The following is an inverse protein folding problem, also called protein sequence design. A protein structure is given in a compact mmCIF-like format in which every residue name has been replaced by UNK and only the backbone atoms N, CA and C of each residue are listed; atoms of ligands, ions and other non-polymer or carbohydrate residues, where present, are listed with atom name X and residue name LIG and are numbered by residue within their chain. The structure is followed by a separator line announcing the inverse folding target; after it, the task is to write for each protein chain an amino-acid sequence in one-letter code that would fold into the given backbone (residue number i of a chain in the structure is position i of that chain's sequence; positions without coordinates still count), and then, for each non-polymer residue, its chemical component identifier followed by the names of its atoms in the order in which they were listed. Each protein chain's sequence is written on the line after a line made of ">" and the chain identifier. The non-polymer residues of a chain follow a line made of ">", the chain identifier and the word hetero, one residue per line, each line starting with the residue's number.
data_IF_889311140257
#
_entry.id   IF_889311140257
#
_cell.length_a   1.000
_cell.length_b   1.000
_cell.length_c   1.000
_cell.angle_alpha   90.00
_cell.angle_beta   90.00
_cell.angle_gamma   90.00
#
_symmetry.space_group_name_H-M   'P 1'
#
loop_
_entity.id
_entity.type
_entity.pdbx_description
1 polymer ?
#
# COMPACT_ATOMS: atom_id res chain seq x y z
N UNK A 1 -18.82 -9.36 -0.18
CA UNK A 1 -18.96 -7.44 0.01
C UNK A 1 -18.06 -7.16 0.94
N UNK A 2 -17.84 -7.39 2.05
CA UNK A 2 -16.44 -6.60 2.67
C UNK A 2 -14.68 -6.64 2.28
N UNK A 3 -14.61 -7.78 1.73
CA UNK A 3 -13.44 -7.62 1.17
C UNK A 3 -13.21 -6.83 -0.49
N UNK A 4 -14.83 -6.34 -1.14
CA UNK A 4 -14.24 -5.03 -2.35
C UNK A 4 -14.21 -3.99 -1.55
N UNK A 5 -14.65 -3.91 -0.14
CA UNK A 5 -15.28 -2.40 0.21
C UNK A 5 -13.63 -2.10 1.08
N UNK A 6 -13.09 -3.03 1.33
CA UNK A 6 -12.12 -2.59 2.40
C UNK A 6 -10.85 -2.57 1.11
N UNK A 7 -10.93 -2.93 0.05
CA UNK A 7 -9.80 -3.56 -0.79
C UNK A 7 -9.49 -2.41 -1.53
N UNK A 8 -10.83 -1.60 -2.03
CA UNK A 8 -11.44 -0.70 -3.08
C UNK A 8 -10.51 1.19 -1.98
N UNK A 9 -10.86 1.15 -0.66
CA UNK A 9 -11.16 1.77 0.34
C UNK A 9 -9.01 1.96 0.42
N UNK A 10 -8.60 1.32 0.87
CA UNK A 10 -7.14 0.62 0.65
C UNK A 10 -6.04 0.86 -0.43
N UNK A 11 -6.96 1.02 -1.60
CA UNK A 11 -6.08 1.08 -3.27
C UNK A 11 -5.94 2.85 -3.31
N UNK A 12 -7.24 3.31 -2.88
CA UNK A 12 -7.30 4.69 -3.13
C UNK A 12 -6.73 5.27 -2.15
N UNK A 13 -6.19 5.02 -0.88
CA UNK A 13 -5.49 5.75 -0.03
C UNK A 13 -3.66 5.10 -0.66
N UNK A 14 -3.45 3.76 -0.96
CA UNK A 14 -2.05 3.52 -1.70
C UNK A 14 -2.01 4.26 -3.21
N UNK A 15 -3.10 4.63 -3.71
CA UNK A 15 -2.95 5.87 -4.92
C UNK A 15 -2.68 6.98 -5.10
N UNK A 16 -3.02 7.35 -3.27
CA UNK A 16 -2.97 8.82 -2.80
C UNK A 16 -1.26 9.02 -2.72
N UNK A 17 -0.75 8.54 -1.98
CA UNK A 17 0.95 7.90 -1.36
C UNK A 17 1.34 8.01 -2.71
N UNK A 18 1.54 6.89 -3.54
CA UNK A 18 2.32 7.06 -4.69
C UNK A 18 1.45 6.38 -6.06
N UNK A 19 1.02 7.61 -6.61
CA UNK A 19 -0.08 7.74 -7.83
C UNK A 19 0.90 7.16 -9.17
N UNK A 20 0.11 6.69 -10.15
CA UNK A 20 1.11 6.70 -11.36
C UNK A 20 1.34 8.59 -11.62
N UNK A 21 2.65 8.46 -12.41
CA UNK A 21 3.45 9.38 -12.84
C UNK A 21 3.61 9.27 -14.58
N UNK A 22 2.46 9.67 -15.22
CA UNK A 22 2.79 9.72 -16.58
C UNK A 22 3.69 10.93 -16.81
N UNK A 23 3.58 12.13 -16.29
CA UNK A 23 4.96 13.04 -16.80
C UNK A 23 6.14 12.53 -16.52
N UNK A 24 6.23 11.56 -15.39
CA UNK A 24 7.83 10.96 -15.33
C UNK A 24 7.92 10.14 -16.35
N UNK A 25 7.01 9.45 -16.22
CA UNK A 25 7.11 7.87 -18.00
C UNK A 25 7.51 9.26 -19.07
N UNK A 26 7.20 9.98 -19.36
CA UNK A 26 7.05 10.73 -20.96
C UNK A 26 8.71 11.20 -20.81
N UNK A 27 9.38 11.60 -19.64
CA UNK A 27 10.71 11.89 -19.40
C UNK A 27 11.79 11.09 -19.37
N UNK A 28 11.61 10.27 -18.39
CA UNK A 28 12.30 9.19 -18.05
C UNK A 28 11.93 7.58 -18.09
N UNK A 29 11.32 7.86 -19.05
CA UNK A 29 10.85 6.58 -19.49
C UNK A 29 10.13 5.61 -18.88
N UNK A 30 9.15 4.88 -19.59
CA UNK A 30 8.10 4.04 -19.19
C UNK A 30 7.85 3.34 -18.11
N UNK A 31 8.76 3.14 -17.47
CA UNK A 31 9.71 2.43 -15.95
C UNK A 31 9.05 3.11 -15.23
N UNK A 32 8.85 4.68 -15.19
CA UNK A 32 8.08 5.46 -14.18
C UNK A 32 6.66 5.84 -14.28
N UNK A 33 6.45 5.07 -14.58
CA UNK A 33 4.85 5.05 -15.00
C UNK A 33 4.27 4.44 -13.97
N UNK A 34 4.44 3.23 -13.45
CA UNK A 34 3.66 2.93 -12.31
C UNK A 34 3.91 3.42 -11.08
N UNK A 35 2.64 2.89 -10.55
CA UNK A 35 2.04 3.15 -8.94
C UNK A 35 2.20 2.47 -8.10
N UNK A 36 1.35 2.47 -7.00
CA UNK A 36 1.11 0.97 -6.17
C UNK A 36 0.01 0.46 -6.49
N UNK A 37 -1.33 0.86 -7.25
CA UNK A 37 -2.17 0.30 -7.51
C UNK A 37 -1.27 -1.01 -8.54
N UNK A 38 -0.53 -0.50 -9.67
CA UNK A 38 -0.11 -1.41 -10.75
C UNK A 38 0.94 -2.68 -9.94
N UNK A 39 1.32 -2.09 -8.46
CA UNK A 39 2.29 -3.33 -8.25
C UNK A 39 1.21 -3.94 -6.69
N UNK A 40 -0.06 -3.64 -6.57
CA UNK A 40 -0.97 -4.46 -5.80
C UNK A 40 -0.71 -4.25 -4.58
N UNK A 41 -0.46 -2.76 -4.10
CA UNK A 41 -0.15 -2.62 -2.69
C UNK A 41 -1.45 -2.95 -1.71
N UNK A 42 -2.66 -2.56 -2.43
CA UNK A 42 -3.59 -2.62 -1.33
C UNK A 42 -3.84 -3.95 -1.04
N UNK A 43 -3.37 -4.82 -1.48
CA UNK A 43 -3.20 -6.19 -1.05
C UNK A 43 -1.82 -6.53 -0.02
N UNK A 44 -0.85 -5.92 -0.01
CA UNK A 44 -0.03 -5.49 0.90
C UNK A 44 -0.69 -4.87 2.23
N UNK A 45 -1.14 -3.84 1.89
CA UNK A 45 -2.24 -2.88 3.45
C UNK A 45 -3.31 -3.71 3.75
N UNK A 46 -3.70 -4.83 3.30
CA UNK A 46 -4.86 -5.48 3.54
C UNK A 46 -4.00 -7.10 4.59
N UNK A 47 -3.14 -7.44 3.79
CA UNK A 47 -1.82 -8.46 4.47
C UNK A 47 -2.06 -8.20 5.78
N UNK A 48 -0.86 -7.24 6.51
CA UNK A 48 -0.21 -6.28 7.18
C UNK A 48 -1.48 -6.21 8.23
N UNK A 49 -2.47 -5.47 7.90
CA UNK A 49 -3.58 -5.31 8.59
C UNK A 49 -3.98 -6.10 9.50
N UNK A 50 -4.65 -7.46 8.79
CA UNK A 50 -5.07 -8.69 9.41
C UNK A 50 -4.07 -9.11 9.78
N UNK A 51 -2.97 -9.11 10.10
CA UNK A 51 -1.77 -9.86 10.71
C UNK A 51 -1.80 -8.99 12.07
N UNK A 52 -2.41 -7.96 12.57
CA UNK A 52 -2.14 -7.63 13.76
C UNK A 52 -3.03 -8.79 14.86
N UNK A 53 -2.90 -8.62 16.22
CA UNK A 53 -3.52 -9.33 16.81
C UNK A 53 -4.84 -8.91 16.85
N UNK A 54 -5.64 -7.90 16.39
CA UNK A 54 -6.92 -7.76 16.33
C UNK A 54 -6.64 -7.77 15.02
N UNK A 55 -7.63 -8.10 13.65
CA UNK A 55 -7.53 -7.41 12.44
C UNK A 55 -8.25 -6.36 11.79
N UNK A 56 -7.24 -5.85 11.89
CA UNK A 56 -7.44 -3.89 11.26
C UNK A 56 -7.75 -3.25 10.24
N UNK A 57 -7.92 -4.46 9.18
CA UNK A 57 -8.19 -3.64 7.56
C UNK A 57 -9.64 -3.36 7.37
N UNK A 58 -10.91 -3.87 8.22
CA UNK A 58 -11.97 -3.13 7.85
C UNK A 58 -12.17 -2.12 8.88
N UNK A 59 -11.81 -2.04 10.11
CA UNK A 59 -12.10 -0.92 10.93
C UNK A 59 -10.67 0.59 10.38
N UNK A 60 -9.92 0.43 9.89
CA UNK A 60 -9.26 1.35 9.08
C UNK A 60 -9.55 1.43 7.67
N UNK A 61 -10.35 1.08 7.26
CA UNK A 61 -11.17 1.37 5.56
C UNK A 61 -12.02 2.39 6.04
N UNK A 62 -12.84 1.48 7.79
CA UNK A 62 -13.93 2.65 8.16
C UNK A 62 -13.82 3.73 8.31
N UNK A 63 -12.32 3.64 8.89
CA UNK A 63 -11.64 4.97 9.78
C UNK A 63 -11.76 6.06 8.52
N UNK A 64 -11.24 5.53 7.62
CA UNK A 64 -10.46 6.50 6.05
C UNK A 64 -11.80 6.88 5.39
N UNK A 65 -12.56 6.34 5.47
CA UNK A 65 -14.32 6.84 4.85
C UNK A 65 -14.96 7.66 5.60
N UNK A 66 -14.82 7.21 7.36
CA UNK A 66 -15.22 8.78 8.15
C UNK A 66 -14.60 9.92 7.45
N UNK A 67 -13.27 9.96 7.72
CA UNK A 67 -12.49 10.92 7.11
C UNK A 67 -12.37 11.99 5.98
N UNK A 68 -13.39 10.99 4.79
CA UNK A 68 -13.73 11.27 3.47
C UNK A 68 -14.62 11.92 3.75
N UNK A 69 -15.53 11.57 4.81
CA UNK A 69 -17.45 12.26 4.63
C UNK A 69 -17.01 13.64 5.75
N UNK A 70 -15.97 13.73 6.60
CA UNK A 70 -15.67 14.84 7.41
C UNK A 70 -15.04 16.08 6.24
N UNK A 71 -14.25 15.05 5.26
CA UNK A 71 -13.57 16.69 4.58
C UNK A 71 -14.52 17.00 3.66
N UNK A 72 -15.64 16.01 3.24
CA UNK A 72 -16.74 16.30 2.01
C UNK A 72 -17.50 17.40 2.86
N UNK A 73 -17.79 17.61 4.16
CA UNK A 73 -18.55 18.22 5.10
C UNK A 73 -17.86 19.21 5.33
N UNK A 74 -16.99 19.73 5.42
CA UNK A 74 -15.85 20.95 5.60
C UNK A 74 -16.21 21.33 4.39
N UNK A 75 -16.42 20.83 3.02
CA UNK A 75 -16.17 21.80 1.63
C UNK A 75 -17.71 22.15 1.85
N UNK A 76 -18.52 21.98 2.21
CA UNK A 76 -20.08 22.55 2.10
C UNK A 76 -20.91 21.20 1.72
N UNK A 77 -20.49 19.87 1.15
CA UNK A 77 -21.14 18.75 1.04
C UNK A 77 -21.35 18.15 2.40
N UNK A 78 -23.07 17.54 1.62
CA UNK A 78 -23.86 16.87 2.80
C UNK A 78 -23.67 15.34 2.33
N UNK A 79 -23.56 14.56 3.06
CA UNK A 79 -23.63 12.73 2.67
C UNK A 79 -22.85 11.91 3.05
N UNK A 80 -22.61 10.66 2.81
CA UNK A 80 -21.37 9.93 3.32
C UNK A 80 -20.72 9.84 1.91
N UNK A 81 -19.18 10.01 2.52
CA UNK A 81 -17.83 10.25 1.54
C UNK A 81 -17.79 9.04 1.83
N UNK A 82 -16.57 8.55 -0.05
CA UNK A 82 -15.41 7.58 0.19
C UNK A 82 -14.29 7.76 -0.09
N UNK A 83 -13.60 7.61 0.24
CA UNK A 83 -11.96 7.99 0.29
C UNK A 83 -11.70 7.58 -1.59
N UNK A 84 -12.46 6.51 -1.88
CA UNK A 84 -12.38 6.33 -3.32
C UNK A 84 -12.76 7.37 -4.16
N UNK A 85 -13.89 7.85 -3.72
CA UNK A 85 -14.47 9.06 -4.83
C UNK A 85 -13.58 10.50 -4.81
N UNK A 86 -13.16 10.65 -3.38
CA UNK A 86 -12.36 11.75 -3.71
C UNK A 86 -11.17 11.84 -4.88
N UNK A 87 -10.21 12.97 -4.94
CA UNK A 87 -9.71 12.96 -5.63
C UNK A 87 -8.06 13.11 -5.09
N UNK A 88 -6.99 12.82 -5.68
CA UNK A 88 -6.19 12.24 -4.73
C UNK A 88 -5.58 13.25 -3.51
N UNK A 89 -5.29 14.28 -3.77
CA UNK A 89 -4.86 15.29 -3.16
C UNK A 89 -6.13 15.62 -2.15
N UNK A 90 -7.45 15.09 -2.07
CA UNK A 90 -8.59 15.35 -0.88
C UNK A 90 -8.22 13.99 -0.21
N UNK A 91 -7.95 13.03 -0.52
CA UNK A 91 -7.54 11.76 0.33
C UNK A 91 -7.07 12.10 0.93
N UNK A 92 -5.70 12.89 0.73
CA UNK A 92 -4.43 13.02 1.21
C UNK A 92 -5.16 14.08 2.63
N UNK A 93 -5.94 15.23 1.94
CA UNK A 93 -6.61 16.05 3.06
C UNK A 93 -7.36 15.35 3.86
N UNK A 94 -7.87 14.52 3.89
CA UNK A 94 -8.71 13.73 4.82
C UNK A 94 -8.06 12.81 5.46
N UNK A 95 -7.30 12.21 5.24
CA UNK A 95 -6.23 11.46 6.02
C UNK A 95 -5.75 12.58 7.48
N UNK A 96 -5.18 13.36 6.81
CA UNK A 96 -4.66 14.96 7.56
C UNK A 96 -5.54 15.13 8.45
N UNK A 97 -6.92 15.49 8.20
CA UNK A 97 -7.74 15.57 9.11
C UNK A 97 -7.96 14.63 10.31
N UNK A 98 -7.81 13.40 10.21
CA UNK A 98 -7.58 12.13 11.43
C UNK A 98 -6.61 12.39 12.13
N UNK A 99 -5.18 12.64 11.49
CA UNK A 99 -3.54 13.02 12.17
C UNK A 99 -4.12 14.61 12.84
N UNK A 100 -4.67 15.48 12.69
CA UNK A 100 -5.06 16.52 13.21
C UNK A 100 -6.29 16.59 14.49
N UNK A 101 -6.95 15.17 14.42
CA UNK A 101 -8.08 15.16 15.31
C UNK A 101 -9.59 16.20 14.73
N UNK A 102 -9.44 16.06 13.96
CA UNK A 102 -10.62 17.26 13.55
C UNK A 102 -11.72 15.84 12.74
N UNK A 103 -11.82 14.89 13.36
CA UNK A 103 -13.03 13.73 12.88
C UNK A 103 -13.84 13.91 14.42
N UNK A 104 -14.88 13.81 14.18
CA UNK A 104 -15.71 13.16 15.22
C UNK A 104 -15.48 11.80 15.61
N UNK A 105 -15.08 11.74 17.22
CA UNK A 105 -14.84 10.35 17.32
C UNK A 105 -15.90 9.68 17.53
N UNK A 106 -17.31 10.31 17.90
CA UNK A 106 -18.04 8.74 17.76
C UNK A 106 -18.80 8.20 16.39
N UNK A 107 -18.04 9.08 15.31
CA UNK A 107 -18.50 8.50 14.05
C UNK A 107 -17.45 7.75 13.87
N UNK A 108 -16.09 7.16 14.48
CA UNK A 108 -15.33 6.28 14.06
C UNK A 108 -15.64 5.05 14.72
N UNK A 109 -15.14 3.90 14.10
CA UNK A 109 -15.20 2.78 14.90
C UNK A 109 -15.19 2.36 16.30
N UNK A 110 -15.54 1.99 16.97
CA UNK A 110 -15.34 1.64 18.17
C UNK A 110 -14.35 1.55 19.13
N UNK A 111 -13.22 0.45 18.06
CA UNK A 111 -11.52 0.59 18.55
C UNK A 111 -11.14 1.82 19.09
N UNK A 112 -10.96 2.58 17.39
CA UNK A 112 -10.80 4.23 18.09
C UNK A 112 -11.08 5.15 18.70
N UNK A 113 -12.77 5.16 19.13
CA UNK A 113 -12.90 5.74 20.21
C UNK A 113 -12.69 5.27 21.55
N UNK A 114 -12.35 3.77 21.80
CA UNK A 114 -11.60 3.73 22.74
C UNK A 114 -10.17 4.23 23.09
N UNK A 115 -9.31 4.06 22.18
CA UNK A 115 -7.74 4.36 21.84
C UNK A 115 -7.77 5.70 21.04
N UNK A 116 -7.85 6.96 21.00
CA UNK A 116 -7.64 8.18 19.97
C UNK A 116 -5.87 7.95 19.25
N UNK A 117 -5.34 7.29 20.16
CA UNK A 117 -3.88 7.34 20.04
C UNK A 117 -3.95 6.49 19.05
N UNK A 118 -4.76 5.33 18.64
CA UNK A 118 -4.06 4.12 17.80
C UNK A 118 -4.69 4.70 16.06
N UNK A 119 -5.37 6.07 15.94
CA UNK A 119 -6.14 7.06 14.83
C UNK A 119 -4.25 7.30 14.60
N UNK A 120 -3.71 8.01 15.27
CA UNK A 120 -2.14 8.31 14.57
C UNK A 120 -0.82 7.06 14.02
N UNK A 121 -1.24 6.05 15.11
CA UNK A 121 0.05 5.51 15.05
C UNK A 121 -0.43 4.30 14.01
N UNK A 122 -1.88 3.82 13.49
CA UNK A 122 -2.78 3.48 12.07
C UNK A 122 -2.68 3.98 10.77
N UNK A 123 -2.52 5.66 10.88
CA UNK A 123 -2.17 6.21 9.72
C UNK A 123 -1.04 6.33 9.08
N UNK A 124 -0.27 6.24 10.19
CA UNK A 124 1.30 6.69 10.44
C UNK A 124 2.23 4.68 9.80
N UNK A 125 1.34 4.20 10.17
CA UNK A 125 1.78 2.56 9.79
C UNK A 125 1.19 2.35 8.32
N UNK A 126 -0.15 3.10 8.25
CA UNK A 126 -0.28 2.70 6.76
C UNK A 126 0.70 3.40 5.50
N UNK A 127 0.67 5.00 6.14
CA UNK A 127 1.86 5.54 4.66
C UNK A 127 2.92 4.67 4.96
N UNK A 128 3.88 4.18 6.32
CA UNK A 128 4.91 3.10 5.92
C UNK A 128 4.50 2.41 5.53
N UNK A 129 3.80 1.55 5.36
CA UNK A 129 3.76 0.10 4.26
C UNK A 129 2.59 0.26 3.01
N UNK A 130 2.63 1.53 3.25
CA UNK A 130 2.33 2.13 0.99
C UNK A 130 4.00 2.02 0.47
N UNK A 131 4.85 2.68 1.56
CA UNK A 131 6.66 2.60 1.14
C UNK A 131 7.21 1.37 1.04
N UNK A 132 7.00 0.69 2.07
CA UNK A 132 7.72 -0.82 2.74
C UNK A 132 7.14 -1.52 1.40
N UNK A 133 5.68 -1.88 1.38
CA UNK A 133 5.17 -2.71 0.49
C UNK A 133 5.97 -2.54 -1.41
N UNK A 134 5.49 -0.96 -1.44
CA UNK A 134 6.13 -0.59 -2.78
C UNK A 134 7.58 -1.23 -3.00
N UNK A 135 8.33 -0.93 -2.42
CA UNK A 135 9.57 -0.96 -2.42
C UNK A 135 10.91 -2.64 -1.96
N UNK A 136 9.71 -3.37 -1.66
CA UNK A 136 9.70 -4.71 -1.00
C UNK A 136 9.87 -5.29 -2.40
N UNK A 137 10.00 -6.69 -1.70
CA UNK A 137 9.65 -8.26 -2.77
C UNK A 137 8.29 -8.20 -3.60
N UNK A 138 7.42 -7.75 -2.54
CA UNK A 138 5.85 -8.04 -2.76
C UNK A 138 5.46 -8.10 -4.10
N UNK A 139 5.88 -7.03 -5.00
CA UNK A 139 5.45 -7.12 -6.08
C UNK A 139 6.08 -8.46 -7.04
N UNK A 140 7.18 -8.72 -6.72
CA UNK A 140 8.13 -9.59 -6.85
C UNK A 140 7.53 -11.03 -6.90
N UNK A 141 7.15 -11.59 -5.85
CA UNK A 141 6.80 -12.24 -5.60
C UNK A 141 4.88 -13.30 -6.58
N UNK A 142 4.54 -12.02 -7.36
CA UNK A 142 3.82 -12.55 -8.37
C UNK A 142 2.69 -13.53 -7.82
N UNK A 143 2.12 -14.72 -8.23
CA UNK A 143 1.52 -15.76 -7.69
C UNK A 143 1.38 -16.30 -5.80
N UNK A 144 3.17 -16.16 -5.79
CA UNK A 144 2.87 -16.68 -4.57
C UNK A 144 2.73 -15.57 -3.49
N UNK A 145 2.95 -14.26 -3.40
CA UNK A 145 2.74 -13.24 -2.38
C UNK A 145 1.79 -13.30 -1.52
N UNK A 146 1.05 -14.27 -1.11
CA UNK A 146 -0.16 -14.65 -0.50
C UNK A 146 0.35 -15.58 0.39
N UNK A 147 1.29 -16.18 -0.11
CA UNK A 147 1.46 -17.60 0.72
C UNK A 147 2.03 -17.14 1.93
N UNK A 148 2.60 -18.36 2.91
CA UNK A 148 3.45 -18.30 4.07
C UNK A 148 4.61 -17.26 3.47
N UNK A 149 5.17 -16.96 4.73
CA UNK A 149 6.40 -16.42 4.14
C UNK A 149 7.83 -17.63 3.52
N UNK A 150 7.57 -18.33 3.83
CA UNK A 150 8.63 -19.19 3.64
C UNK A 150 8.51 -20.23 2.53
N UNK A 151 7.13 -20.13 1.74
CA UNK A 151 6.60 -20.27 0.68
C UNK A 151 6.79 -19.36 -0.24
N UNK A 152 6.88 -18.51 -0.34
CA UNK A 152 6.86 -17.46 -1.30
C UNK A 152 8.36 -17.01 -2.23
N UNK A 153 8.25 -17.16 -3.64
CA UNK A 153 9.38 -17.28 -4.39
C UNK A 153 8.84 -16.18 -5.46
N UNK A 154 10.13 -15.69 -5.42
CA UNK A 154 10.36 -14.39 -6.27
C UNK A 154 10.08 -14.76 -7.60
N UNK A 155 9.33 -13.97 -8.36
CA UNK A 155 8.64 -14.48 -9.42
C UNK A 155 9.06 -13.88 -10.81
N UNK A 156 9.45 -12.59 -10.17
CA UNK A 156 10.31 -11.83 -11.22
C UNK A 156 10.88 -10.39 -10.16
N UNK A 157 11.88 -9.80 -11.07
CA UNK A 157 12.02 -8.47 -10.47
C UNK A 157 11.07 -6.87 -10.35
N UNK A 158 10.74 -6.41 -8.91
CA UNK A 158 10.23 -5.70 -8.57
C UNK A 158 10.37 -4.16 -9.40
N UNK A 159 9.37 -4.25 -10.34
CA UNK A 159 9.27 -2.57 -11.08
C UNK A 159 9.77 -1.48 -10.14
N UNK A 160 9.68 -1.83 -9.10
CA UNK A 160 9.94 -0.36 -7.83
C UNK A 160 11.60 -0.12 -8.06
N UNK A 161 12.34 -1.57 -8.11
CA UNK A 161 14.07 -1.69 -8.20
C UNK A 161 14.29 -1.31 -9.04
N UNK A 162 13.34 -1.23 -10.27
CA UNK A 162 13.98 -1.04 -11.38
C UNK A 162 13.87 0.52 -12.13
N UNK A 163 13.19 0.99 -11.25
CA UNK A 163 12.92 2.52 -11.42
C UNK A 163 13.84 3.17 -10.43
N UNK A 164 14.49 2.42 -9.38
CA UNK A 164 15.21 3.33 -8.59
C UNK A 164 16.72 2.55 -8.48
N UNK A 165 16.97 1.90 -9.61
CA UNK A 165 18.29 1.18 -10.08
C UNK A 165 19.00 0.02 -8.97
N UNK A 166 17.42 -0.69 -8.06
CA UNK A 166 18.39 -1.21 -7.08
C UNK A 166 18.77 -2.76 -7.77
N UNK A 167 19.91 -3.19 -7.45
CA UNK A 167 20.58 -4.15 -7.84
C UNK A 167 20.15 -5.75 -7.41
N UNK A 168 19.00 -5.13 -6.46
CA UNK A 168 18.55 -6.30 -5.58
C UNK A 168 19.65 -6.56 -4.27
N UNK A 169 19.15 -7.54 -3.81
CA UNK A 169 20.25 -7.81 -2.45
C UNK A 169 21.23 -8.56 -2.91
N UNK A 170 22.51 -8.37 -2.22
CA UNK A 170 23.97 -9.07 -2.18
C UNK A 170 23.64 -10.92 -2.08
N UNK A 171 24.68 -11.13 -2.49
CA UNK A 171 24.95 -12.69 -2.38
C UNK A 171 25.34 -12.94 -1.63
N UNK A 172 26.06 -12.19 -0.66
CA UNK A 172 26.28 -12.54 0.76
C UNK A 172 24.94 -12.73 1.90
N UNK A 173 23.98 -11.75 1.46
CA UNK A 173 22.81 -11.61 2.37
C UNK A 173 21.56 -12.89 1.99
N UNK A 174 22.06 -13.52 0.77
CA UNK A 174 21.24 -14.78 0.53
C UNK A 174 21.59 -16.06 1.50
N UNK A 175 22.63 -16.09 1.49
CA UNK A 175 22.87 -16.90 3.16
C UNK A 175 22.33 -17.20 4.38
N UNK A 176 22.10 -15.78 4.74
CA UNK A 176 21.51 -15.25 5.96
C UNK A 176 19.82 -15.76 5.83
N UNK A 177 19.45 -15.60 4.88
CA UNK A 177 18.05 -15.69 4.24
C UNK A 177 17.90 -17.11 4.33
N UNK A 178 16.57 -17.77 4.82
CA UNK A 178 16.29 -19.14 5.14
C UNK A 178 14.97 -19.35 4.02
N UNK A 179 15.20 -18.07 2.93
CA UNK A 179 14.39 -18.45 1.74
C UNK A 179 15.29 -18.27 0.63
N UNK A 180 14.89 -19.52 -0.03
CA UNK A 180 15.70 -19.73 -1.48
C UNK A 180 15.26 -18.58 -2.63
N UNK A 181 15.90 -17.96 -2.80
CA UNK A 181 16.07 -16.93 -3.91
C UNK A 181 16.64 -17.84 -5.25
N UNK A 182 15.80 -18.18 -6.07
CA UNK A 182 16.95 -18.16 -7.02
C UNK A 182 16.87 -17.49 -8.15
N UNK A 183 17.60 -16.68 -7.85
CA UNK A 183 17.96 -15.04 -8.45
C UNK A 183 18.51 -15.49 -9.77
N UNK A 184 19.19 -16.97 -9.84
CA UNK A 184 20.25 -17.13 -11.41
C UNK A 184 19.39 -16.80 -12.23
N UNK A 185 17.96 -17.36 -12.53
CA UNK A 185 17.44 -17.25 -13.79
C UNK A 185 16.63 -15.63 -13.80
N UNK A 186 16.82 -15.33 -12.81
CA UNK A 186 15.89 -13.88 -13.23
C UNK A 186 17.11 -12.71 -13.16
N UNK A 187 18.27 -12.78 -12.55
CA UNK A 187 19.07 -12.62 -13.33
C UNK A 187 19.80 -12.67 -14.56
N UNK A 188 19.72 -13.67 -15.33
CA UNK A 188 20.29 -13.96 -17.05
C UNK A 188 18.99 -13.48 -17.52
N UNK A 189 17.54 -13.14 -17.34
CA UNK A 189 16.56 -13.17 -17.43
C UNK A 189 17.08 -12.02 -17.63
N UNK A 190 16.97 -10.85 -16.78
CA UNK A 190 17.52 -9.31 -16.84
C UNK A 190 18.77 -9.31 -18.02
N UNK A 191 19.25 -9.97 -18.04
CA UNK A 191 20.80 -9.66 -18.94
C UNK A 191 20.42 -9.98 -20.37
N UNK A 192 19.61 -10.80 -20.71
CA UNK A 192 18.87 -11.04 -21.77
C UNK A 192 19.90 -12.39 -22.35
N UNK A 193 20.35 -13.00 -21.48
CA UNK A 193 21.09 -14.30 -21.81
C UNK A 193 19.81 -15.58 -21.61
N UNK A 194 19.76 -15.72 -22.93
CA UNK A 194 18.95 -17.06 -23.50
C UNK A 194 20.28 -18.21 -22.72
N UNK A 195 19.47 -19.51 -22.08
CA UNK A 195 20.41 -20.51 -22.14
C UNK A 195 20.02 -21.46 -23.05
#
# INVERSE_FOLDING_TARGET
>A
MQSSYVQTTLQAFADAIIPRTPRLAEEYGRIQYYGAIDLQIDQFLIYELEHYPVPMALPTAELLNVAATAWLISQGYFGRGSLATLAPLDRLKAVTMLKQQQVELTALPIIFQMDPELIIRITDALNNYTIIGYYSEWSGYGTTKLLPPQERVMEFIPISWEQVEYPGPSLGYRVLRPYRFDLTNIVLAAQGMQV
#
